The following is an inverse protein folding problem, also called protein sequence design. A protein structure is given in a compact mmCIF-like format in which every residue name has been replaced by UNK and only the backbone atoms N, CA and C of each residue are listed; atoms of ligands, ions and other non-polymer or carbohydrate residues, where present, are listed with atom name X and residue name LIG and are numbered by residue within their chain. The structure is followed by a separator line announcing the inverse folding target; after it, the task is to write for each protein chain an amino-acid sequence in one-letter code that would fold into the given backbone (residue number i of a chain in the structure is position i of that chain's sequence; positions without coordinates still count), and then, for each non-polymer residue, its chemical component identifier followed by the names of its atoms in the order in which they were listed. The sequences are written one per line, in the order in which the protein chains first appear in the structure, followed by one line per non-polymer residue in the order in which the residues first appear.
data_IF_632106346209
#
_entry.id   IF_632106346209
#
_cell.length_a   1.000
_cell.length_b   1.000
_cell.length_c   1.000
_cell.angle_alpha   90.00
_cell.angle_beta   90.00
_cell.angle_gamma   90.00
#
_symmetry.space_group_name_H-M   'P 1'
#
loop_
_entity.id
_entity.type
_entity.pdbx_description
1 polymer ?
#
# COMPACT_ATOMS: atom_id res chain seq x y z
N UNK A 1 10.88 -62.78 -21.65
CA UNK A 1 11.01 -62.20 -20.86
C UNK A 1 10.11 -60.44 -21.17
N UNK A 2 9.48 -59.76 -19.95
CA UNK A 2 8.77 -58.93 -20.25
C UNK A 2 9.12 -57.46 -19.85
N UNK A 3 9.51 -56.55 -20.83
CA UNK A 3 10.16 -55.56 -20.35
C UNK A 3 9.35 -54.64 -20.28
N UNK A 4 9.57 -54.04 -18.76
CA UNK A 4 8.40 -52.88 -18.63
C UNK A 4 9.35 -51.71 -19.09
N UNK A 5 8.63 -50.63 -19.96
CA UNK A 5 9.01 -49.56 -20.35
C UNK A 5 8.65 -48.68 -18.82
N UNK A 6 9.37 -47.84 -18.04
CA UNK A 6 9.14 -47.36 -16.96
C UNK A 6 8.96 -45.54 -17.51
N UNK A 7 7.58 -45.21 -18.07
CA UNK A 7 7.84 -43.80 -18.30
C UNK A 7 8.33 -42.92 -17.27
N UNK A 8 9.41 -42.22 -17.60
CA UNK A 8 9.98 -41.54 -16.68
C UNK A 8 9.13 -40.24 -16.67
N UNK A 9 8.40 -39.88 -16.26
CA UNK A 9 6.96 -38.37 -15.88
C UNK A 9 8.30 -37.27 -15.93
N UNK A 10 8.94 -36.39 -16.52
CA UNK A 10 9.19 -35.10 -16.23
C UNK A 10 8.42 -34.56 -15.00
N UNK A 11 8.61 -33.66 -14.46
CA UNK A 11 7.88 -32.92 -13.48
C UNK A 11 6.89 -32.18 -14.33
N UNK A 12 5.99 -31.34 -13.99
CA UNK A 12 4.75 -31.09 -14.87
C UNK A 12 5.63 -29.44 -14.92
N UNK A 13 6.11 -29.24 -16.00
CA UNK A 13 6.32 -27.44 -16.06
C UNK A 13 5.82 -26.68 -15.28
N UNK A 14 5.50 -25.62 -14.20
CA UNK A 14 4.69 -24.81 -13.85
C UNK A 14 4.19 -23.95 -15.21
N UNK A 15 3.20 -23.12 -14.64
CA UNK A 15 2.65 -22.36 -15.99
C UNK A 15 3.24 -21.54 -16.13
N UNK A 16 3.52 -20.79 -17.63
CA UNK A 16 4.56 -19.56 -17.56
C UNK A 16 3.99 -17.81 -16.59
N UNK A 17 2.37 -17.72 -16.46
CA UNK A 17 2.07 -17.52 -15.72
C UNK A 17 2.37 -17.07 -14.25
N UNK A 18 2.92 -18.65 -13.83
CA UNK A 18 2.98 -18.66 -12.30
C UNK A 18 4.47 -17.79 -11.75
N UNK A 19 5.09 -18.09 -13.14
CA UNK A 19 6.36 -17.61 -13.14
C UNK A 19 6.78 -16.05 -13.77
N UNK A 20 6.05 -15.46 -14.25
CA UNK A 20 5.64 -14.13 -14.61
C UNK A 20 5.47 -13.66 -13.06
N UNK A 21 4.13 -13.79 -12.25
CA UNK A 21 4.16 -13.87 -10.97
C UNK A 21 4.90 -13.58 -10.25
N UNK A 22 5.75 -14.57 -9.95
CA UNK A 22 6.97 -14.62 -9.13
C UNK A 22 7.77 -13.68 -9.57
N UNK A 23 8.33 -13.43 -11.06
CA UNK A 23 9.32 -12.63 -11.14
C UNK A 23 8.83 -10.78 -11.07
N UNK A 24 7.34 -10.66 -10.84
CA UNK A 24 6.85 -9.00 -10.43
C UNK A 24 6.79 -8.96 -8.79
N UNK A 25 6.80 -10.22 -8.37
CA UNK A 25 6.57 -10.24 -6.85
C UNK A 25 8.08 -9.73 -6.18
N UNK A 26 9.14 -11.12 -6.76
CA UNK A 26 10.91 -10.74 -6.30
C UNK A 26 11.09 -9.11 -6.84
N UNK A 27 10.67 -8.79 -8.16
CA UNK A 27 10.91 -7.38 -8.34
C UNK A 27 10.67 -5.77 -7.13
N UNK A 28 9.24 -6.51 -7.16
CA UNK A 28 8.41 -5.49 -6.08
C UNK A 28 9.11 -5.37 -4.58
N UNK A 29 9.48 -6.71 -3.94
CA UNK A 29 10.51 -7.00 -2.61
C UNK A 29 11.33 -6.82 -2.56
N UNK A 30 12.37 -6.68 -3.85
CA UNK A 30 13.47 -6.02 -4.33
C UNK A 30 13.76 -4.11 -4.10
N UNK A 31 12.15 -3.84 -4.15
CA UNK A 31 12.73 -2.31 -4.92
C UNK A 31 11.73 -1.95 -3.18
N UNK A 32 11.61 -2.79 -1.89
CA UNK A 32 11.38 -2.04 -0.55
C UNK A 32 12.21 -1.21 0.11
N UNK A 33 13.15 -1.37 -0.19
CA UNK A 33 14.42 -1.12 0.51
C UNK A 33 15.34 0.34 0.32
N UNK A 34 14.40 0.87 -0.94
CA UNK A 34 14.24 2.24 -2.14
C UNK A 34 13.71 3.30 -1.55
N UNK A 35 14.37 4.43 -1.12
CA UNK A 35 13.72 5.56 -1.33
C UNK A 35 12.62 6.39 -1.33
N UNK A 36 11.49 6.65 -0.08
CA UNK A 36 10.35 7.40 -0.38
C UNK A 36 10.63 8.47 -1.39
N UNK A 37 10.83 8.39 -2.30
CA UNK A 37 10.85 9.32 -3.47
C UNK A 37 9.45 9.14 -4.12
N UNK A 38 8.99 10.16 -5.10
CA UNK A 38 7.88 10.29 -5.87
C UNK A 38 7.96 9.21 -7.10
N UNK A 39 9.46 8.96 -7.31
CA UNK A 39 9.80 8.15 -9.15
C UNK A 39 9.85 6.45 -7.99
N UNK A 40 10.49 6.86 -6.95
CA UNK A 40 10.41 5.00 -6.52
C UNK A 40 8.57 4.67 -6.12
N UNK A 41 7.88 5.62 -6.03
CA UNK A 41 6.23 5.35 -5.52
C UNK A 41 5.98 4.71 -6.80
N UNK A 42 6.09 5.73 -7.95
CA UNK A 42 5.40 5.46 -9.14
C UNK A 42 5.90 4.08 -9.69
N UNK A 43 7.26 4.22 -10.01
CA UNK A 43 7.72 2.38 -9.79
C UNK A 43 7.17 1.47 -9.06
N UNK A 44 6.82 1.53 -7.95
CA UNK A 44 6.17 0.77 -7.67
C UNK A 44 4.74 0.34 -7.50
N UNK A 45 4.08 1.47 -8.08
CA UNK A 45 2.62 1.27 -8.47
C UNK A 45 2.65 1.11 -9.75
N UNK A 46 3.34 1.14 -10.61
CA UNK A 46 3.31 0.24 -11.98
C UNK A 46 3.47 -1.17 -12.26
N UNK A 47 4.20 -1.44 -11.43
CA UNK A 47 4.77 -2.64 -11.27
C UNK A 47 3.95 -3.64 -10.32
N UNK A 48 3.46 -2.94 -9.71
CA UNK A 48 1.84 -3.15 -8.64
C UNK A 48 1.06 -3.58 -9.54
N UNK A 49 0.61 -3.11 -11.03
CA UNK A 49 -0.21 -2.96 -11.38
C UNK A 49 -0.15 -4.22 -12.74
N UNK A 50 1.37 -4.22 -13.33
CA UNK A 50 1.15 -5.49 -14.08
C UNK A 50 1.44 -6.21 -13.49
N UNK A 51 1.75 -6.83 -11.75
CA UNK A 51 1.57 -8.07 -11.43
C UNK A 51 0.22 -8.21 -11.47
N UNK A 52 -0.50 -7.25 -11.01
CA UNK A 52 -2.29 -7.46 -10.67
C UNK A 52 -3.21 -7.82 -12.14
N UNK A 53 -2.64 -7.31 -12.93
CA UNK A 53 -3.20 -7.94 -14.63
C UNK A 53 -2.45 -9.50 -14.53
N UNK A 54 -1.36 -9.67 -14.05
CA UNK A 54 -0.62 -11.15 -14.50
C UNK A 54 -1.62 -12.05 -13.64
N UNK A 55 -1.97 -11.78 -12.53
CA UNK A 55 -2.87 -12.47 -11.91
C UNK A 55 -4.43 -12.51 -12.21
N UNK A 56 -4.96 -11.65 -12.55
CA UNK A 56 -6.46 -11.46 -13.19
C UNK A 56 -6.11 -12.38 -14.45
N UNK A 57 -4.88 -12.81 -15.17
CA UNK A 57 -4.98 -14.15 -16.32
C UNK A 57 -4.48 -14.78 -15.41
N UNK A 58 -3.91 -15.38 -14.59
CA UNK A 58 -4.24 -16.59 -14.00
C UNK A 58 -5.28 -16.96 -13.14
N UNK A 59 -5.96 -16.07 -12.65
CA UNK A 59 -7.70 -16.45 -12.28
C UNK A 59 -8.30 -16.69 -13.67
N UNK A 60 -8.57 -16.05 -14.52
CA UNK A 60 -8.76 -16.58 -15.79
C UNK A 60 -8.64 -17.87 -16.29
N UNK A 61 -8.02 -18.50 -15.70
CA UNK A 61 -7.32 -20.18 -16.36
C UNK A 61 -8.11 -21.02 -15.78
N UNK A 62 -8.30 -22.12 -16.66
CA UNK A 62 -9.90 -23.02 -16.24
C UNK A 62 -8.96 -24.02 -15.21
N UNK A 63 -8.22 -24.03 -15.29
CA UNK A 63 -7.03 -25.19 -13.48
C UNK A 63 -7.11 -24.40 -12.90
N UNK A 64 -7.46 -23.15 -12.57
CA UNK A 64 -7.25 -21.95 -11.16
C UNK A 64 -8.95 -22.05 -10.81
N UNK A 65 -9.61 -21.59 -11.78
CA UNK A 65 -11.32 -21.93 -11.65
C UNK A 65 -11.69 -23.07 -11.35
N UNK A 66 -11.53 -24.04 -12.33
CA UNK A 66 -11.58 -25.70 -11.17
C UNK A 66 -11.07 -25.57 -9.76
N UNK A 67 -10.22 -25.70 -9.33
CA UNK A 67 -9.95 -25.55 -7.95
C UNK A 67 -9.98 -24.49 -7.16
N UNK A 68 -10.80 -23.26 -7.65
CA UNK A 68 -11.20 -22.25 -6.66
C UNK A 68 -12.90 -23.19 -6.48
N UNK A 69 -13.51 -23.62 -7.72
CA UNK A 69 -14.87 -23.68 -8.06
C UNK A 69 -15.11 -24.85 -7.11
N UNK A 70 -14.04 -25.61 -6.76
CA UNK A 70 -13.99 -27.19 -5.79
C UNK A 70 -14.49 -26.83 -4.51
N UNK A 71 -16.00 -27.03 -3.76
CA UNK A 71 -16.74 -27.19 -3.16
C UNK A 71 -15.45 -27.21 -1.52
N UNK A 72 -15.06 -28.59 -1.46
CA UNK A 72 -13.85 -28.04 -0.23
C UNK A 72 -13.03 -27.34 0.03
N UNK A 73 -13.13 -26.59 -1.21
CA UNK A 73 -12.05 -25.23 -1.22
C UNK A 73 -12.35 -23.82 -0.55
N UNK A 74 -14.58 -24.25 -0.38
CA UNK A 74 -15.20 -22.51 -0.64
C UNK A 74 -14.29 -21.99 1.23
N UNK A 75 -13.49 -22.40 1.88
CA UNK A 75 -13.28 -21.91 3.16
C UNK A 75 -12.11 -21.40 2.68
N UNK A 76 -10.98 -21.49 1.97
CA UNK A 76 -9.21 -20.59 1.66
C UNK A 76 -9.84 -19.69 0.55
N UNK A 77 -11.27 -19.69 -0.11
CA UNK A 77 -11.20 -19.26 -1.11
C UNK A 77 -12.49 -17.60 -0.68
N UNK A 78 -13.15 -17.70 0.92
CA UNK A 78 -13.76 -16.88 1.35
C UNK A 78 -12.64 -16.37 2.07
N UNK A 79 -11.76 -16.82 2.42
CA UNK A 79 -10.26 -15.97 3.32
C UNK A 79 -10.00 -15.46 2.29
N UNK A 80 -9.70 -15.57 1.42
CA UNK A 80 -8.69 -14.85 0.05
C UNK A 80 -9.68 -14.02 -0.36
N UNK A 81 -11.01 -13.89 -0.56
CA UNK A 81 -11.64 -12.77 -0.68
C UNK A 81 -12.01 -11.71 0.18
N UNK A 82 -12.35 -12.36 1.50
CA UNK A 82 -12.17 -11.39 2.50
C UNK A 82 -10.81 -10.29 2.65
N UNK A 83 -9.68 -11.20 2.40
CA UNK A 83 -8.45 -10.18 2.26
C UNK A 83 -8.69 -9.33 1.23
N UNK A 84 -8.79 -9.71 -0.21
CA UNK A 84 -9.16 -9.01 -1.34
C UNK A 84 -10.08 -7.80 -1.53
N UNK A 85 -11.22 -7.91 -0.58
CA UNK A 85 -12.28 -6.87 0.04
C UNK A 85 -11.61 -5.83 1.00
N UNK A 86 -10.92 -6.01 1.64
CA UNK A 86 -9.91 -5.54 2.62
C UNK A 86 -8.91 -4.69 1.89
N UNK A 87 -8.48 -5.36 0.94
CA UNK A 87 -6.96 -4.75 0.84
C UNK A 87 -7.52 -3.54 -0.73
N UNK A 88 -9.06 -3.82 -0.97
CA UNK A 88 -10.08 -2.35 -2.01
C UNK A 88 -10.41 -1.79 -0.81
N UNK A 89 -10.65 -1.75 0.75
CA UNK A 89 -11.13 -0.78 1.88
C UNK A 89 -9.55 -0.07 1.75
N UNK A 90 -8.77 -0.90 2.19
CA UNK A 90 -7.17 -0.02 1.95
C UNK A 90 -6.98 1.52 0.79
N UNK A 91 -7.03 0.26 -0.05
CA UNK A 91 -6.81 0.93 -1.62
C UNK A 91 -7.81 2.05 -1.68
N UNK A 92 -8.68 2.06 -1.28
CA UNK A 92 -9.95 3.33 -1.60
C UNK A 92 -9.82 4.69 -0.83
N UNK A 93 -9.38 4.12 0.60
CA UNK A 93 -8.30 5.27 2.14
C UNK A 93 -7.45 5.97 1.41
N UNK A 94 -6.65 4.76 0.49
CA UNK A 94 -5.17 5.68 -0.14
C UNK A 94 -5.55 6.72 -1.17
N UNK A 95 -6.34 6.19 -1.98
CA UNK A 95 -7.08 7.26 -3.03
C UNK A 95 -7.82 8.20 -2.60
N UNK A 96 -8.49 8.08 -1.73
CA UNK A 96 -9.09 9.35 -0.85
C UNK A 96 -8.21 10.32 -0.48
N UNK A 97 -7.11 9.70 0.51
CA UNK A 97 -6.29 10.19 0.94
C UNK A 97 -5.27 11.37 0.17
N UNK A 98 -4.89 10.51 -1.44
CA UNK A 98 -4.50 11.18 -2.04
C UNK A 98 -4.95 12.29 -2.73
N UNK A 99 -6.59 12.27 -2.78
CA UNK A 99 -7.47 12.99 -3.81
C UNK A 99 -7.58 14.42 -2.64
N UNK A 100 -7.53 14.54 -1.10
CA UNK A 100 -7.63 15.14 0.06
C UNK A 100 -6.47 15.99 -0.20
N UNK A 101 -5.39 15.17 -0.26
CA UNK A 101 -4.05 15.84 -0.73
C UNK A 101 -4.18 16.78 -1.62
N UNK A 102 -4.42 16.03 -2.57
CA UNK A 102 -4.26 17.08 -3.89
C UNK A 102 -5.11 18.62 -4.06
N UNK A 103 -6.44 18.31 -3.37
CA UNK A 103 -7.22 19.50 -3.54
C UNK A 103 -6.98 20.29 -2.54
N UNK A 104 -6.07 20.36 -1.49
CA UNK A 104 -5.34 21.16 -0.86
C UNK A 104 -4.05 21.83 -1.42
N UNK A 105 -3.34 20.92 -2.09
CA UNK A 105 -2.23 21.34 -2.52
C UNK A 105 -2.75 22.54 -3.63
N UNK A 106 -4.03 21.89 -4.31
CA UNK A 106 -4.48 23.16 -5.29
C UNK A 106 -4.75 24.91 -5.08
N UNK A 107 -5.43 24.17 -3.47
CA UNK A 107 -5.24 25.81 -2.85
C UNK A 107 -5.07 26.25 -2.35
N UNK A 108 -4.03 25.88 -1.89
CA UNK A 108 -2.45 26.47 -1.15
C UNK A 108 -1.97 27.28 -2.75
N UNK A 109 -1.70 26.50 -3.75
CA UNK A 109 -0.99 27.04 -4.91
C UNK A 109 -1.85 28.02 -5.90
N UNK A 110 -3.55 28.18 -5.46
CA UNK A 110 -4.20 28.87 -5.83
C UNK A 110 -4.08 30.14 -5.03
N UNK A 111 -3.46 30.36 -3.60
CA UNK A 111 -3.73 31.75 -2.97
C UNK A 111 -2.46 32.16 -3.15
N UNK A 112 -1.40 31.34 -3.66
CA UNK A 112 0.00 31.58 -3.82
C UNK A 112 -0.34 32.57 -5.35
N UNK A 113 -0.72 31.74 -6.11
CA UNK A 113 -0.95 32.67 -7.53
C UNK A 113 -1.50 33.75 -7.13
N UNK A 114 -2.95 34.09 -6.41
CA UNK A 114 -3.61 35.05 -6.25
C UNK A 114 -2.71 36.68 -5.89
N UNK A 115 -1.55 36.40 -4.92
CA UNK A 115 -1.20 37.71 -4.54
C UNK A 115 -1.99 38.27 -3.37
N UNK A 116 -3.49 38.18 -3.46
CA UNK A 116 -4.19 38.56 -2.92
C UNK A 116 -5.06 38.04 -0.91
N UNK A 117 -3.98 36.70 -1.07
CA UNK A 117 -4.52 36.57 0.27
C UNK A 117 -3.33 37.48 1.28
N UNK A 118 -3.59 37.84 2.11
CA UNK A 118 -2.68 37.94 3.04
C UNK A 118 -2.17 36.97 3.85
N UNK A 119 -1.19 37.22 4.73
CA UNK A 119 -0.64 36.12 5.67
C UNK A 119 -1.68 35.36 6.27
N UNK A 120 -2.65 35.66 7.01
CA UNK A 120 -3.57 35.62 7.57
C UNK A 120 -4.22 34.11 6.61
N UNK A 121 -4.54 34.57 5.20
CA UNK A 121 -5.35 33.43 4.52
C UNK A 121 -4.70 32.47 4.07
N UNK A 122 -3.25 32.75 3.74
CA UNK A 122 -2.25 31.49 3.71
C UNK A 122 -1.67 30.79 4.48
N UNK A 123 -1.85 31.19 6.33
CA UNK A 123 -1.84 30.19 7.13
C UNK A 123 -2.42 29.38 7.40
N UNK A 124 -4.25 29.92 7.60
CA UNK A 124 -5.12 29.22 7.36
C UNK A 124 -5.06 27.97 6.61
N UNK A 125 -4.87 27.72 5.36
CA UNK A 125 -4.85 26.79 4.51
C UNK A 125 -3.81 25.94 4.68
N UNK A 126 -2.60 26.81 4.92
CA UNK A 126 -1.24 25.47 5.38
C UNK A 126 -2.05 24.76 6.50
N UNK A 127 -2.70 25.50 7.28
CA UNK A 127 -3.29 24.20 8.30
C UNK A 127 -3.97 23.57 7.89
N UNK A 128 -5.09 23.66 7.03
CA UNK A 128 -5.76 22.68 7.20
C UNK A 128 -5.13 21.78 5.81
N UNK A 129 -4.04 22.02 4.99
CA UNK A 129 -3.42 21.05 4.23
C UNK A 129 -2.58 20.11 5.56
N UNK A 130 -2.19 20.45 6.85
CA UNK A 130 -1.79 19.79 7.87
C UNK A 130 -2.00 18.72 8.20
N UNK A 131 -3.54 19.06 8.78
CA UNK A 131 -5.00 18.53 9.33
C UNK A 131 -5.26 17.88 8.85
N UNK A 132 -5.38 18.10 7.07
CA UNK A 132 -5.41 16.98 6.38
C UNK A 132 -4.69 15.73 6.42
N UNK A 133 -3.39 15.67 6.50
CA UNK A 133 -2.22 14.70 6.60
C UNK A 133 -2.10 14.58 7.74
N UNK A 134 -2.67 14.61 9.02
CA UNK A 134 -2.94 14.16 10.07
C UNK A 134 -3.63 13.42 9.97
N UNK A 135 -5.11 13.59 9.51
CA UNK A 135 -6.44 12.62 9.47
C UNK A 135 -6.04 11.54 8.64
N UNK A 136 -5.04 11.74 7.33
CA UNK A 136 -4.44 10.71 6.19
C UNK A 136 -3.95 9.69 7.03
N UNK A 137 -2.92 10.50 7.99
CA UNK A 137 -2.19 9.45 9.10
C UNK A 137 -2.68 8.72 9.96
N UNK A 138 -3.95 9.17 9.91
CA UNK A 138 -4.35 8.22 11.55
C UNK A 138 -5.51 7.38 10.80
N UNK A 139 -6.38 7.58 9.77
CA UNK A 139 -7.04 6.49 8.91
C UNK A 139 -5.90 5.54 8.58
N UNK A 140 -4.87 5.87 7.87
CA UNK A 140 -3.96 4.92 8.26
C UNK A 140 -3.65 4.07 8.60
N UNK A 141 -2.99 4.38 9.75
CA UNK A 141 -2.86 4.05 11.05
C UNK A 141 -4.01 2.92 11.74
N UNK A 142 -5.89 3.60 11.34
CA UNK A 142 -6.69 2.52 11.85
C UNK A 142 -6.79 1.78 10.56
N UNK A 143 -6.52 1.48 9.56
CA UNK A 143 -6.79 0.33 8.90
C UNK A 143 -5.54 -0.60 8.63
N UNK A 144 -4.59 -0.05 8.93
CA UNK A 144 -3.07 -0.83 9.30
C UNK A 144 -3.42 -2.01 10.42
N UNK A 145 -3.69 -0.57 11.74
CA UNK A 145 -3.89 -1.36 13.21
C UNK A 145 -5.07 -2.83 12.74
N UNK A 146 -5.68 -2.85 12.08
CA UNK A 146 -7.02 -3.93 12.19
C UNK A 146 -6.40 -5.07 11.44
N UNK A 147 -5.07 -4.68 10.06
CA UNK A 147 -4.79 -5.66 9.93
C UNK A 147 -4.08 -6.55 10.87
N UNK A 148 -2.92 -6.43 11.52
CA UNK A 148 -1.99 -7.33 13.06
C UNK A 148 -3.00 -8.36 13.63
N UNK A 149 -4.46 -8.06 13.72
CA UNK A 149 -5.50 -8.89 14.32
C UNK A 149 -5.90 -10.06 13.61
N UNK A 150 -5.75 -9.49 12.08
CA UNK A 150 -5.81 -10.56 11.05
C UNK A 150 -5.32 -12.20 10.79
N UNK A 151 -3.93 -11.13 10.27
CA UNK A 151 -2.75 -12.37 9.92
C UNK A 151 -2.74 -13.11 11.29
N UNK A 152 -2.81 -12.84 12.41
CA UNK A 152 -2.89 -13.98 13.48
C UNK A 152 -3.72 -15.12 13.49
N UNK A 153 -4.65 -14.45 12.64
CA UNK A 153 -6.19 -15.61 12.51
C UNK A 153 -6.16 -16.83 11.81
N UNK A 154 -5.38 -16.30 10.31
CA UNK A 154 -5.10 -17.78 9.37
C UNK A 154 -4.05 -17.99 9.32
N UNK A 155 -4.41 -19.13 10.81
CA UNK A 155 -3.73 -20.46 10.50
C UNK A 155 -4.32 -21.52 9.39
N UNK A 156 -4.02 -21.41 8.37
CA UNK A 156 -4.30 -22.27 7.22
C UNK A 156 -4.36 -23.87 7.77
N UNK A 157 -5.54 -24.28 8.61
CA UNK A 157 -5.58 -25.04 8.35
C UNK A 157 -5.40 -26.45 7.45
N UNK A 158 -4.48 -27.39 7.36
CA UNK A 158 -4.24 -28.15 5.63
C UNK A 158 -5.14 -28.91 5.45
N UNK A 159 -6.49 -28.18 5.12
CA UNK A 159 -7.16 -28.80 4.79
C UNK A 159 -7.14 -30.01 3.03
N UNK A 160 -6.41 -28.81 2.38
CA UNK A 160 -6.07 -29.18 0.99
C UNK A 160 -5.17 -30.25 1.01
N UNK A 161 -5.09 -31.78 0.45
CA UNK A 161 -4.15 -32.25 0.06
C UNK A 161 -3.38 -32.17 -1.54
N UNK A 162 -4.14 -31.41 -2.26
CA UNK A 162 -3.56 -31.15 -3.83
C UNK A 162 -2.40 -29.92 -3.58
N UNK A 163 -1.53 -29.55 -3.97
CA UNK A 163 -0.35 -29.16 -4.19
C UNK A 163 -0.60 -28.60 -5.25
N UNK A 164 -1.37 -28.11 -6.26
CA UNK A 164 -1.40 -26.98 -7.19
C UNK A 164 -2.02 -26.41 -6.48
N UNK A 165 -3.21 -26.70 -5.65
CA UNK A 165 -4.37 -25.72 -4.42
C UNK A 165 -3.28 -24.83 -4.11
N UNK A 166 -2.48 -25.69 -3.29
CA UNK A 166 -1.32 -24.92 -2.20
C UNK A 166 -0.40 -24.19 -2.59
N UNK A 167 -0.13 -24.16 -4.20
CA UNK A 167 0.71 -23.27 -5.01
C UNK A 167 -0.22 -21.99 -5.05
N UNK A 168 -1.08 -22.72 -5.72
CA UNK A 168 -2.02 -20.99 -6.17
C UNK A 168 -2.73 -20.21 -4.59
N UNK A 169 -3.00 -20.89 -3.76
CA UNK A 169 -3.15 -20.65 -2.40
C UNK A 169 -2.26 -19.03 -1.61
N UNK A 170 -0.93 -20.10 -1.81
CA UNK A 170 0.38 -19.28 -1.31
C UNK A 170 1.05 -18.46 -2.21
N UNK A 171 0.59 -18.39 -3.60
CA UNK A 171 1.14 -17.11 -4.37
C UNK A 171 0.27 -16.00 -4.51
N UNK A 172 -1.31 -15.90 -4.43
CA UNK A 172 -2.46 -14.95 -4.12
C UNK A 172 -2.22 -14.53 -2.61
N UNK A 173 -1.60 -15.16 -1.49
CA UNK A 173 -1.42 -14.62 -0.41
C UNK A 173 -0.01 -13.79 -0.68
N UNK A 174 0.66 -14.04 -1.42
CA UNK A 174 2.56 -13.20 -1.55
C UNK A 174 1.93 -12.09 -2.21
N UNK A 175 0.90 -11.89 -3.03
CA UNK A 175 0.28 -10.90 -3.92
C UNK A 175 -0.40 -9.91 -3.05
N UNK A 176 -1.27 -10.68 -1.83
CA UNK A 176 -2.24 -9.89 -0.89
C UNK A 176 -0.87 -8.73 -0.39
N UNK A 177 0.21 -10.06 0.15
CA UNK A 177 1.35 -9.16 0.96
C UNK A 177 2.02 -7.80 0.42
N UNK A 178 2.16 -8.10 -0.61
CA UNK A 178 3.42 -7.52 -1.47
C UNK A 178 1.71 -5.77 -1.72
N UNK A 179 1.34 -5.93 -2.54
CA UNK A 179 -0.03 -5.15 -2.56
C UNK A 179 -0.16 -4.15 -1.37
N UNK A 180 -0.07 -4.90 -0.08
CA UNK A 180 -0.38 -3.80 0.88
C UNK A 180 0.42 -3.04 1.22
N UNK A 181 1.91 -3.91 1.30
CA UNK A 181 3.27 -2.91 1.50
C UNK A 181 3.61 -1.84 0.39
N UNK A 182 2.79 -1.97 -0.61
CA UNK A 182 3.08 -0.94 -2.01
C UNK A 182 2.16 -0.11 -1.43
N UNK A 183 0.84 -0.48 -0.95
CA UNK A 183 -0.35 1.25 -0.17
C UNK A 183 0.51 1.26 0.48
N UNK A 184 0.84 0.85 1.95
CA UNK A 184 1.65 1.36 2.62
C UNK A 184 2.74 2.17 2.57
N UNK A 185 3.54 1.83 1.29
CA UNK A 185 4.45 2.92 1.05
C UNK A 185 3.96 4.30 0.66
N UNK A 186 2.92 4.09 -0.47
CA UNK A 186 2.25 5.44 -0.84
C UNK A 186 1.34 6.01 0.18
N UNK A 187 1.02 5.57 1.09
CA UNK A 187 0.31 5.97 2.32
C UNK A 187 1.03 6.70 3.20
N UNK A 188 2.38 6.35 3.71
CA UNK A 188 3.56 6.60 4.23
C UNK A 188 3.70 8.17 3.13
N UNK A 189 4.13 8.00 2.25
CA UNK A 189 4.63 8.99 1.21
C UNK A 189 4.02 10.14 1.41
N UNK A 190 2.62 9.88 1.36
CA UNK A 190 1.57 11.13 1.34
C UNK A 190 1.53 11.66 3.04
N UNK A 191 1.66 11.20 3.92
CA UNK A 191 1.75 11.17 5.17
C UNK A 191 2.97 11.93 5.25
N UNK A 192 4.05 11.96 4.92
CA UNK A 192 5.57 12.16 5.34
C UNK A 192 5.87 12.07 6.44
N UNK A 193 7.21 12.32 5.96
CA UNK A 193 7.96 11.44 7.21
C UNK A 193 8.05 11.60 8.51
N UNK A 194 7.58 10.52 8.85
CA UNK A 194 7.67 9.94 10.54
C UNK A 194 8.15 11.10 11.20
N UNK A 195 7.94 12.24 11.73
CA UNK A 195 7.85 12.91 12.70
C UNK A 195 8.43 12.43 13.79
N UNK A 196 9.66 12.00 14.58
CA UNK A 196 10.13 11.04 15.65
C UNK A 196 9.45 12.31 16.66
N UNK A 197 8.87 11.32 17.43
CA UNK A 197 8.08 12.10 19.03
C UNK A 197 9.83 12.22 19.36
N UNK A 198 9.95 13.59 19.32
CA UNK A 198 10.98 14.78 20.02
C UNK A 198 10.32 14.31 21.73
N UNK A 199 10.32 13.65 22.08
CA UNK A 199 10.32 13.34 23.82
C UNK A 199 10.66 14.92 24.19
N UNK A 200 11.52 15.46 23.66
CA UNK A 200 12.09 16.61 24.29
C UNK A 200 11.58 18.02 23.81
N UNK A 201 9.91 18.14 23.39
CA UNK A 201 10.18 19.41 22.74
C UNK A 201 8.69 19.22 23.58
N UNK A 202 8.50 18.80 25.07
CA UNK A 202 7.56 18.83 25.97
C UNK A 202 7.81 19.70 27.26
N UNK A 203 9.20 19.98 26.98
CA UNK A 203 9.65 20.56 28.41
C UNK A 203 9.95 22.17 28.30
N UNK A 204 10.24 22.70 27.07
CA UNK A 204 10.57 24.15 26.92
C UNK A 204 9.36 25.23 26.76
N UNK A 205 8.43 24.38 27.54
CA UNK A 205 7.24 25.67 27.01
C UNK A 205 6.28 26.12 28.29
N UNK A 206 7.21 26.54 29.40
CA UNK A 206 7.20 27.13 30.61
C UNK A 206 7.41 28.38 30.29
N UNK A 207 8.46 28.76 29.54
CA UNK A 207 8.39 30.42 29.15
C UNK A 207 8.60 30.78 28.01
N UNK A 208 7.50 30.91 27.36
CA UNK A 208 6.82 31.72 26.38
C UNK A 208 5.41 31.95 25.71
N UNK A 209 4.57 31.95 26.23
CA UNK A 209 3.05 32.31 25.52
C UNK A 209 3.08 33.09 24.54
N UNK A 210 4.15 33.48 23.26
CA UNK A 210 4.35 34.01 22.27
C UNK A 210 4.50 33.15 20.88
N UNK A 211 4.74 31.98 21.01
CA UNK A 211 5.94 31.53 20.45
C UNK A 211 5.16 29.91 19.13
N UNK A 212 3.76 30.32 18.75
CA UNK A 212 2.94 29.38 18.36
C UNK A 212 2.95 30.23 16.74
N UNK A 213 3.41 31.43 17.01
CA UNK A 213 3.22 32.11 15.15
C UNK A 213 4.53 31.57 14.63
N UNK A 214 5.41 31.23 15.32
CA UNK A 214 7.35 31.13 14.38
C UNK A 214 7.14 29.75 14.29
N UNK A 215 6.91 28.56 14.63
CA UNK A 215 6.94 27.02 14.00
C UNK A 215 6.06 27.03 12.86
N UNK A 216 4.65 27.64 12.49
CA UNK A 216 3.87 27.70 11.14
C UNK A 216 4.34 28.84 10.68
N UNK A 217 4.88 30.07 10.55
CA UNK A 217 5.47 30.97 9.92
C UNK A 217 6.87 30.19 9.20
N UNK A 218 7.45 29.21 10.14
CA UNK A 218 9.06 28.34 9.54
C UNK A 218 8.35 27.15 8.61
N UNK A 219 7.23 26.84 8.79
CA UNK A 219 6.76 25.73 7.80
C UNK A 219 5.83 26.35 6.40
N UNK A 220 5.06 27.41 6.75
CA UNK A 220 4.79 28.14 5.65
C UNK A 220 5.90 28.59 4.60
N UNK A 221 6.81 29.04 5.25
CA UNK A 221 8.39 29.83 4.23
C UNK A 221 8.87 28.41 3.63
N UNK A 222 8.84 27.42 4.61
CA UNK A 222 9.56 26.37 3.63
C UNK A 222 8.67 25.60 2.64
N UNK A 223 6.98 25.30 2.96
CA UNK A 223 6.18 25.03 1.97
C UNK A 223 6.52 25.88 1.02
N UNK A 224 6.77 27.38 1.14
CA UNK A 224 6.59 28.22 -0.05
C UNK A 224 7.71 28.25 -0.66
N UNK A 225 8.55 28.06 -0.66
CA UNK A 225 10.33 27.71 -0.96
C UNK A 225 10.11 26.36 -2.00
N UNK A 226 9.64 25.37 -1.65
CA UNK A 226 9.68 24.02 -2.13
C UNK A 226 8.40 23.66 -3.17
N UNK A 227 7.46 25.20 -3.35
CA UNK A 227 6.87 24.99 -4.91
C UNK A 227 6.90 25.84 -5.46
N UNK A 228 8.11 26.66 -5.24
CA UNK A 228 9.33 27.51 -6.09
C UNK A 228 9.79 27.12 -7.26
N UNK A 229 10.50 26.00 -7.22
CA UNK A 229 11.17 25.29 -7.95
C UNK A 229 10.63 24.01 -8.31
#
# INVERSE_FOLDING_TARGET
MAYHTRSNSFPSRPHPLFQEVDEHLCRLRSSEATSTSSSSIRKKLNGLQDMLDCVDMLLQLQGTQQVLAQEQQQKWANELLDGSLWLLDICSTAKDAISQTKESIQDLQSIIRRKRGGKTGLTSEVRKYLSSRKMVKKSIHKAMGNLKGMENKSTFSSASKDQETIAIVSKLRDVEAITLRVSESVLSFISGPKSKPSSWSFVSKIVQSKRIACDEEANVMNLQRLMLH
#
